data_IF_492240305754
#
_entry.id   IF_492240305754
#
_cell.length_a   1.000
_cell.length_b   1.000
_cell.length_c   1.000
_cell.angle_alpha   90.00
_cell.angle_beta   90.00
_cell.angle_gamma   90.00
#
_symmetry.space_group_name_H-M   'P 1'
#
loop_
_entity.id
_entity.type
_entity.pdbx_description
1 polymer ?
#
# COMPACT_ATOMS: atom_id res chain seq x y z
N UNK A 1 -26.48 -82.04 -12.49
CA UNK A 1 -26.86 -80.57 -12.92
C UNK A 1 -26.18 -80.08 -14.63
N UNK A 2 -27.02 -80.96 -15.81
CA UNK A 2 -27.96 -79.96 -16.52
C UNK A 2 -27.77 -78.38 -16.84
N UNK A 3 -27.32 -78.01 -18.10
CA UNK A 3 -27.36 -78.88 -19.10
C UNK A 3 -27.27 -77.87 -20.39
N UNK A 4 -27.39 -78.06 -21.53
CA UNK A 4 -26.89 -77.60 -22.90
C UNK A 4 -27.02 -75.65 -23.03
N UNK A 5 -26.34 -75.09 -24.02
CA UNK A 5 -26.06 -74.52 -24.79
C UNK A 5 -27.70 -74.25 -25.26
N UNK A 6 -28.71 -73.01 -25.42
CA UNK A 6 -29.80 -72.88 -26.15
C UNK A 6 -29.91 -71.68 -26.81
N UNK A 7 -29.56 -71.22 -27.90
CA UNK A 7 -30.48 -70.35 -28.62
C UNK A 7 -29.60 -68.74 -28.95
N UNK A 8 -28.90 -68.18 -29.46
CA UNK A 8 -28.87 -67.41 -30.55
C UNK A 8 -30.02 -66.60 -30.83
N UNK A 9 -29.51 -65.17 -30.88
CA UNK A 9 -30.59 -63.98 -31.63
C UNK A 9 -31.26 -62.76 -31.06
N UNK A 10 -30.67 -61.74 -30.54
CA UNK A 10 -31.25 -60.25 -30.83
C UNK A 10 -30.46 -59.07 -30.47
N UNK A 11 -29.28 -58.58 -31.26
CA UNK A 11 -29.72 -57.40 -31.88
C UNK A 11 -29.18 -56.34 -30.78
N UNK A 12 -28.50 -55.16 -31.74
CA UNK A 12 -28.37 -53.77 -30.80
C UNK A 12 -27.53 -53.61 -30.00
N UNK A 13 -26.59 -53.20 -30.80
CA UNK A 13 -25.11 -52.50 -29.98
C UNK A 13 -26.05 -51.47 -29.80
N UNK A 14 -25.87 -50.96 -28.25
CA UNK A 14 -25.19 -50.00 -27.66
C UNK A 14 -24.06 -49.53 -26.76
N UNK A 15 -23.34 -48.86 -27.81
CA UNK A 15 -21.97 -48.63 -27.30
C UNK A 15 -22.66 -47.01 -26.42
N UNK A 16 -22.69 -47.34 -25.11
CA UNK A 16 -22.62 -46.22 -24.41
C UNK A 16 -20.93 -45.90 -23.76
N UNK A 17 -20.87 -44.29 -24.51
CA UNK A 17 -19.91 -43.93 -24.45
C UNK A 17 -19.89 -43.26 -22.69
N UNK A 18 -19.20 -43.69 -21.87
CA UNK A 18 -19.25 -43.43 -20.38
C UNK A 18 -18.21 -41.90 -21.05
N UNK A 19 -18.63 -41.18 -21.16
CA UNK A 19 -17.36 -39.57 -21.03
C UNK A 19 -17.41 -39.16 -19.06
N UNK A 20 -16.61 -39.72 -19.01
CA UNK A 20 -16.31 -39.65 -17.72
C UNK A 20 -15.96 -38.16 -17.47
N UNK A 21 -17.19 -37.50 -16.91
CA UNK A 21 -16.88 -35.71 -16.56
C UNK A 21 -16.70 -35.47 -15.32
N UNK A 22 -14.88 -35.41 -15.43
CA UNK A 22 -14.01 -34.96 -14.41
C UNK A 22 -14.99 -33.57 -13.81
N UNK A 23 -16.12 -33.99 -13.02
CA UNK A 23 -16.25 -32.58 -11.80
C UNK A 23 -14.94 -32.45 -11.32
N UNK A 24 -13.89 -31.56 -11.83
CA UNK A 24 -13.14 -30.58 -11.36
C UNK A 24 -13.81 -29.43 -10.20
N UNK A 25 -14.25 -29.97 -8.89
CA UNK A 25 -14.47 -28.93 -8.27
C UNK A 25 -13.21 -28.83 -7.39
N UNK A 26 -13.03 -27.05 -8.60
CA UNK A 26 -12.34 -26.46 -7.94
C UNK A 26 -12.22 -25.88 -6.59
N UNK A 27 -11.73 -25.90 -5.61
CA UNK A 27 -11.62 -25.49 -4.54
C UNK A 27 -11.10 -24.12 -4.96
N UNK A 28 -12.46 -23.16 -4.86
CA UNK A 28 -12.45 -21.78 -4.79
C UNK A 28 -11.89 -21.23 -3.14
N UNK A 29 -10.71 -21.25 -2.79
CA UNK A 29 -10.39 -20.72 -1.44
C UNK A 29 -10.82 -19.34 -1.64
N UNK A 30 -11.52 -18.50 -1.39
CA UNK A 30 -12.18 -17.28 -0.94
C UNK A 30 -10.92 -16.70 0.37
N UNK A 31 -10.02 -15.90 -0.47
CA UNK A 31 -9.64 -15.52 0.79
C UNK A 31 -10.25 -14.21 1.50
N UNK A 32 -10.47 -14.64 2.52
CA UNK A 32 -11.30 -13.98 4.21
C UNK A 32 -10.76 -12.17 3.75
N UNK A 33 -11.91 -11.83 3.41
CA UNK A 33 -12.00 -10.10 3.50
C UNK A 33 -11.37 -9.48 4.38
N UNK A 34 -10.41 -9.19 4.43
CA UNK A 34 -9.72 -8.46 5.53
C UNK A 34 -10.63 -7.14 5.62
N UNK A 35 -11.45 -7.51 7.45
CA UNK A 35 -12.67 -6.67 7.57
C UNK A 35 -11.64 -5.24 8.69
N UNK A 36 -11.31 -4.11 7.71
CA UNK A 36 -10.69 -3.02 8.59
C UNK A 36 -11.95 -2.13 8.81
N UNK A 37 -11.92 -1.27 10.02
CA UNK A 37 -12.77 -0.30 10.39
C UNK A 37 -13.05 0.53 9.10
N UNK A 38 -14.09 1.03 8.87
CA UNK A 38 -14.18 1.92 8.02
C UNK A 38 -13.44 3.42 8.02
N UNK A 39 -13.16 3.91 6.69
CA UNK A 39 -12.68 5.24 6.73
C UNK A 39 -13.75 6.83 8.12
N UNK A 40 -15.00 6.44 7.64
CA UNK A 40 -15.67 7.38 8.61
C UNK A 40 -15.37 6.76 9.98
N UNK A 41 -14.94 5.58 10.74
CA UNK A 41 -14.62 5.42 11.87
C UNK A 41 -13.13 5.74 12.46
N UNK A 42 -12.60 5.83 11.62
CA UNK A 42 -11.06 6.40 11.57
C UNK A 42 -11.39 8.23 12.00
N UNK A 43 -12.44 8.50 10.93
CA UNK A 43 -12.60 9.74 11.11
C UNK A 43 -13.27 10.34 12.21
N UNK A 44 -14.08 9.56 12.83
CA UNK A 44 -14.44 10.02 14.03
C UNK A 44 -13.79 9.66 15.43
N UNK A 45 -12.64 8.45 15.12
CA UNK A 45 -11.57 8.39 16.55
C UNK A 45 -10.78 9.99 16.16
N UNK A 46 -10.41 10.20 15.17
CA UNK A 46 -9.22 11.14 14.97
C UNK A 46 -9.97 12.57 15.26
N UNK A 47 -11.27 12.86 14.95
CA UNK A 47 -12.11 14.22 15.28
C UNK A 47 -12.61 14.07 17.49
N UNK A 48 -12.51 12.75 17.78
CA UNK A 48 -12.53 13.29 19.00
C UNK A 48 -10.91 13.42 20.04
N UNK A 49 -9.94 12.59 19.33
CA UNK A 49 -8.49 12.69 19.87
C UNK A 49 -7.81 14.28 19.71
N UNK A 50 -8.27 14.98 18.49
CA UNK A 50 -7.60 15.65 18.12
C UNK A 50 -8.28 16.93 17.40
N UNK A 51 -9.52 16.43 17.04
CA UNK A 51 -10.35 17.53 16.16
C UNK A 51 -9.50 17.48 14.57
N UNK A 52 -9.14 15.93 14.60
CA UNK A 52 -8.95 15.63 13.25
C UNK A 52 -7.45 16.38 12.45
N UNK A 53 -6.39 17.42 13.72
CA UNK A 53 -5.18 17.67 13.27
C UNK A 53 -4.09 16.73 13.43
N UNK A 54 -3.39 16.75 12.30
CA UNK A 54 -2.30 15.42 11.96
C UNK A 54 -1.40 16.38 12.51
N UNK A 55 -0.68 17.64 12.74
CA UNK A 55 0.31 18.33 13.36
C UNK A 55 0.19 18.98 15.20
N UNK A 56 -0.87 18.34 15.47
CA UNK A 56 -0.96 18.79 16.36
C UNK A 56 0.08 18.44 17.47
N UNK A 57 0.45 19.45 18.54
CA UNK A 57 1.27 18.98 19.55
C UNK A 57 0.63 20.02 20.88
N UNK A 58 0.59 19.69 21.66
CA UNK A 58 0.23 20.52 22.92
C UNK A 58 0.94 20.15 23.85
N UNK A 59 1.89 20.15 23.78
CA UNK A 59 3.10 19.65 25.04
C UNK A 59 2.29 18.64 26.08
N UNK A 60 1.24 17.85 25.57
CA UNK A 60 0.82 17.03 27.22
C UNK A 60 1.41 15.27 26.60
N UNK A 61 2.33 15.32 25.88
CA UNK A 61 3.08 13.93 25.85
C UNK A 61 2.49 13.31 24.44
N UNK A 62 2.00 13.54 23.87
CA UNK A 62 0.66 12.78 23.32
C UNK A 62 1.00 13.97 21.29
N UNK A 63 1.29 13.02 20.47
CA UNK A 63 0.81 13.73 19.26
C UNK A 63 0.43 13.19 17.95
N UNK A 64 0.03 14.14 17.34
CA UNK A 64 -0.66 13.88 15.64
C UNK A 64 -2.31 13.66 16.20
N UNK A 65 -2.63 13.71 15.08
CA UNK A 65 -3.99 12.85 14.78
C UNK A 65 -4.84 12.08 15.80
N UNK A 66 -4.01 11.10 16.18
CA UNK A 66 -4.48 9.90 16.43
C UNK A 66 -4.01 10.16 18.12
N UNK A 67 -3.22 10.86 18.34
CA UNK A 67 -2.60 11.02 19.85
C UNK A 67 -1.66 10.47 20.37
N UNK A 68 -1.11 10.07 19.82
CA UNK A 68 0.34 8.52 20.16
C UNK A 68 1.16 9.17 21.29
N UNK A 69 1.33 8.53 22.00
CA UNK A 69 2.75 8.63 23.07
C UNK A 69 3.99 8.03 22.04
N UNK A 70 4.86 8.45 22.52
CA UNK A 70 6.39 8.41 21.49
C UNK A 70 6.70 6.69 21.73
N UNK A 71 6.41 5.87 22.76
CA UNK A 71 6.36 4.57 22.95
C UNK A 71 6.09 3.78 22.00
N UNK A 72 4.24 4.23 22.19
CA UNK A 72 3.74 3.35 21.38
C UNK A 72 3.75 3.43 19.83
N UNK A 73 4.10 4.72 19.73
CA UNK A 73 4.41 5.48 17.74
C UNK A 73 5.48 4.36 17.56
N UNK A 74 6.42 4.22 18.57
CA UNK A 74 7.78 3.02 18.05
C UNK A 74 7.71 1.87 18.13
N UNK A 75 6.57 1.41 18.55
CA UNK A 75 6.63 -0.03 18.52
C UNK A 75 5.62 -0.50 17.48
N UNK A 76 5.01 0.38 16.76
CA UNK A 76 4.40 0.16 14.94
C UNK A 76 5.25 0.81 14.40
N UNK A 77 6.63 0.92 14.76
CA UNK A 77 8.00 1.34 13.44
C UNK A 77 7.61 2.63 13.50
N UNK A 78 6.86 3.75 14.24
CA UNK A 78 6.98 5.07 13.83
C UNK A 78 8.50 5.31 14.45
N UNK A 79 9.12 6.46 13.29
CA UNK A 79 10.20 7.65 13.39
C UNK A 79 9.97 8.67 14.02
N UNK A 80 10.88 9.55 14.49
CA UNK A 80 10.70 10.87 15.53
C UNK A 80 9.57 11.11 16.24
N UNK A 81 8.54 11.62 15.72
CA UNK A 81 7.48 12.15 16.57
C UNK A 81 6.39 12.30 15.63
N UNK A 82 5.10 11.41 16.08
CA UNK A 82 3.73 11.51 15.29
C UNK A 82 3.52 12.99 14.73
N UNK A 83 3.29 14.16 15.13
CA UNK A 83 3.21 15.65 14.68
C UNK A 83 3.80 15.85 13.54
N UNK A 84 5.14 15.31 13.34
CA UNK A 84 5.92 15.51 12.24
C UNK A 84 5.95 14.35 11.30
N UNK A 85 5.05 13.64 10.89
CA UNK A 85 5.06 12.78 10.28
C UNK A 85 3.98 12.58 9.41
N UNK A 86 4.06 12.72 8.14
CA UNK A 86 3.03 12.81 7.04
C UNK A 86 1.66 12.07 7.83
N UNK A 87 0.33 12.69 7.39
CA UNK A 87 -0.96 12.44 7.99
C UNK A 87 -0.97 10.71 6.79
N UNK A 88 -0.42 10.19 6.36
CA UNK A 88 -0.42 8.97 5.69
C UNK A 88 0.48 7.54 6.69
N UNK A 89 1.70 8.26 7.06
CA UNK A 89 2.58 7.62 8.05
C UNK A 89 1.67 7.66 8.97
N UNK A 90 0.98 8.65 9.62
CA UNK A 90 0.16 8.52 10.81
C UNK A 90 -1.31 7.57 10.63
N UNK A 91 -2.40 7.33 9.63
CA UNK A 91 -3.25 6.38 9.13
C UNK A 91 -2.86 5.31 9.27
N UNK A 92 -1.52 5.23 8.31
CA UNK A 92 -0.47 3.56 8.69
C UNK A 92 -0.19 3.06 9.88
N UNK A 93 0.15 3.97 10.83
CA UNK A 93 0.45 3.51 12.24
C UNK A 93 -0.33 3.48 13.08
N UNK A 94 -1.77 4.00 12.93
CA UNK A 94 -2.63 3.59 13.60
C UNK A 94 -3.85 2.36 12.93
N UNK A 95 -3.57 2.34 11.69
CA UNK A 95 -4.02 0.62 11.25
C UNK A 95 -3.08 -0.02 12.12
N UNK A 96 -2.04 -0.37 11.90
CA UNK A 96 -0.69 -1.48 12.00
C UNK A 96 -1.65 -1.02 14.05
N UNK A 97 -1.73 -0.48 14.78
CA UNK A 97 -2.06 -0.41 16.45
C UNK A 97 -2.98 -0.89 16.12
N UNK A 98 -3.91 -0.73 15.36
CA UNK A 98 -5.43 -1.76 15.75
C UNK A 98 -5.51 -2.78 15.39
N UNK A 99 -4.71 -2.94 14.47
CA UNK A 99 -4.44 -4.89 14.09
C UNK A 99 -3.93 -5.61 15.01
N UNK A 100 -2.71 -4.66 15.95
CA UNK A 100 -2.06 -5.48 17.20
C UNK A 100 -3.03 -5.58 18.38
N UNK A 101 -4.29 -4.55 18.04
CA UNK A 101 -4.35 -3.99 19.93
C UNK A 101 -5.96 -3.90 19.85
N UNK A 102 -6.60 -3.84 18.62
CA UNK A 102 -8.16 -3.22 18.68
C UNK A 102 -7.75 -2.01 18.95
N UNK A 103 -9.24 -1.21 19.55
CA UNK A 103 -9.17 -0.26 19.93
C UNK A 103 -9.06 0.79 21.25
N UNK A 104 -8.31 -0.74 22.25
CA UNK A 104 -7.82 -0.43 23.80
C UNK A 104 -6.86 1.06 23.78
N UNK A 105 -6.04 1.22 22.26
CA UNK A 105 -5.00 2.22 22.82
C UNK A 105 -5.51 3.42 22.80
N UNK A 106 -6.95 3.61 22.56
CA UNK A 106 -7.40 4.62 22.22
C UNK A 106 -9.16 5.10 23.29
N UNK A 107 -8.51 6.23 24.43
CA UNK A 107 -9.49 6.27 25.37
C UNK A 107 -10.98 6.54 24.68
N UNK A 108 -10.70 7.86 23.77
CA UNK A 108 -11.91 7.97 22.32
C UNK A 108 -12.56 7.07 21.80
N UNK A 109 -11.60 6.22 21.23
CA UNK A 109 -12.21 4.38 21.13
C UNK A 109 -13.14 3.77 22.15
N UNK A 110 -13.16 3.88 23.19
CA UNK A 110 -14.15 3.60 24.22
C UNK A 110 -15.21 4.67 24.55
N UNK A 111 -14.87 6.11 24.33
CA UNK A 111 -15.75 6.87 24.55
C UNK A 111 -16.88 6.84 23.52
N UNK A 112 -16.70 6.55 22.28
CA UNK A 112 -17.52 6.64 20.93
C UNK A 112 -18.02 5.03 20.89
N UNK A 113 -17.80 4.32 21.56
CA UNK A 113 -18.25 2.71 21.63
C UNK A 113 -18.15 1.86 20.24
N UNK A 114 -16.64 2.22 19.53
CA UNK A 114 -15.83 1.62 18.75
C UNK A 114 -15.85 -0.13 18.99
N UNK A 115 -16.43 -0.86 18.18
CA UNK A 115 -16.31 -1.95 18.51
C UNK A 115 -15.19 -3.00 17.65
N UNK A 116 -14.42 -4.05 18.31
CA UNK A 116 -13.47 -4.89 17.03
C UNK A 116 -14.05 -5.48 15.98
N UNK A 117 -13.13 -5.15 15.08
CA UNK A 117 -13.73 -6.30 14.17
C UNK A 117 -12.99 -7.56 13.75
N UNK A 118 -12.89 -8.35 12.88
CA UNK A 118 -12.03 -9.77 12.63
C UNK A 118 -10.52 -9.29 12.03
N UNK A 119 -10.70 -7.58 11.76
CA UNK A 119 -9.00 -7.51 11.84
C UNK A 119 -8.34 -6.75 13.07
N UNK A 120 -9.36 -6.41 13.85
CA UNK A 120 -8.49 -5.98 15.30
C UNK A 120 -7.42 -7.51 15.83
N UNK A 121 -6.40 -7.25 16.47
CA UNK A 121 -5.46 -7.68 17.04
C UNK A 121 -5.54 -8.74 16.20
N UNK A 122 -5.64 -9.02 14.51
CA UNK A 122 -4.70 -10.02 14.00
C UNK A 122 -3.28 -10.18 14.06
N UNK A 123 -2.56 -9.34 14.52
CA UNK A 123 -1.11 -9.11 14.54
C UNK A 123 -0.61 -8.68 12.79
N UNK A 124 -1.69 -8.34 11.87
CA UNK A 124 -0.98 -8.74 10.32
C UNK A 124 -0.50 -6.97 10.33
N UNK A 125 0.63 -6.96 9.73
CA UNK A 125 1.18 -5.60 9.33
C UNK A 125 0.75 -5.23 8.10
N UNK A 126 -0.07 -3.86 8.06
CA UNK A 126 -0.58 -3.29 6.56
C UNK A 126 0.09 -3.15 6.18
N UNK A 127 -0.44 -3.22 4.64
CA UNK A 127 0.53 -2.15 3.64
C UNK A 127 0.07 -0.87 3.12
N UNK A 128 1.29 0.06 2.92
CA UNK A 128 1.08 1.07 2.43
C UNK A 128 -0.72 1.81 1.86
N UNK A 129 -0.84 0.71 0.59
CA UNK A 129 -2.29 0.80 -0.27
C UNK A 129 -3.19 0.76 0.88
N UNK A 130 -3.76 -0.61 1.39
CA UNK A 130 -4.56 -0.76 2.96
C UNK A 130 -4.74 0.29 3.62
N UNK A 131 -3.93 1.05 4.02
CA UNK A 131 -4.01 1.93 4.98
C UNK A 131 -4.42 3.83 4.09
N UNK A 132 -4.40 3.39 3.10
CA UNK A 132 -4.52 4.53 2.45
C UNK A 132 -6.31 5.38 2.16
N UNK A 133 -7.13 4.25 2.09
CA UNK A 133 -8.42 4.47 2.56
C UNK A 133 -8.77 5.50 3.75
N UNK A 134 -8.26 5.30 4.71
CA UNK A 134 -8.53 6.08 6.03
C UNK A 134 -8.25 7.47 6.21
N UNK A 135 -7.48 8.24 5.35
CA UNK A 135 -7.29 9.51 5.14
C UNK A 135 -7.91 10.37 4.43
N UNK A 136 -9.42 9.74 4.01
CA UNK A 136 -10.61 10.00 3.06
C UNK A 136 -10.30 10.70 2.35
N UNK A 137 -9.14 10.06 1.29
CA UNK A 137 -9.11 9.77 -0.33
C UNK A 137 -9.90 8.59 0.24
N UNK A 138 -10.89 9.04 -0.75
CA UNK A 138 -11.80 7.63 -0.64
C UNK A 138 -11.16 5.68 -1.06
N UNK A 139 -11.62 4.67 -0.95
CA UNK A 139 -11.41 3.64 -1.23
C UNK A 139 -10.34 3.72 -3.17
N UNK A 140 -9.35 2.85 -3.03
CA UNK A 140 -8.46 2.91 -3.91
C UNK A 140 -10.06 1.70 -4.57
N UNK A 141 -10.51 1.74 -5.88
CA UNK A 141 -11.57 1.01 -6.53
C UNK A 141 -10.77 -0.88 -6.01
N UNK A 142 -11.90 -1.19 -6.47
CA UNK A 142 -10.82 -3.05 -6.22
C UNK A 142 -10.31 -3.07 -7.44
N UNK A 143 -8.97 -3.06 -7.29
CA UNK A 143 -8.13 -3.03 -8.41
C UNK A 143 -8.87 -3.74 -9.76
N UNK A 144 -8.29 -3.00 -10.87
CA UNK A 144 -8.77 -3.41 -12.38
C UNK A 144 -8.36 -4.44 -12.49
N UNK A 145 -8.51 -5.67 -13.18
CA UNK A 145 -7.95 -6.63 -13.55
C UNK A 145 -6.93 -6.06 -14.41
N UNK A 146 -5.56 -6.50 -13.77
CA UNK A 146 -3.90 -6.16 -13.80
C UNK A 146 -3.89 -5.99 -15.07
N UNK A 147 -3.70 -4.59 -15.20
CA UNK A 147 -2.94 -4.04 -16.52
C UNK A 147 -1.76 -5.33 -16.51
N UNK A 148 -1.95 -5.47 -18.19
CA UNK A 148 -0.73 -6.71 -18.32
C UNK A 148 0.78 -6.30 -17.33
N UNK A 149 1.62 -6.79 -17.19
CA UNK A 149 3.03 -6.85 -16.69
C UNK A 149 3.51 -5.77 -17.43
N UNK A 150 3.96 -4.62 -17.04
CA UNK A 150 4.90 -3.39 -17.44
C UNK A 150 5.96 -4.15 -18.10
N UNK A 151 6.19 -4.56 -19.08
CA UNK A 151 7.40 -4.49 -20.30
C UNK A 151 8.85 -4.43 -18.74
N UNK A 152 9.72 -5.34 -18.87
CA UNK A 152 10.81 -5.39 -17.94
C UNK A 152 11.59 -4.00 -18.47
N UNK A 153 11.92 -3.75 -17.30
CA UNK A 153 13.19 -2.29 -17.67
C UNK A 153 13.74 -2.42 -18.91
N UNK A 154 13.69 -1.42 -19.76
CA UNK A 154 14.10 -1.65 -21.01
C UNK A 154 16.01 -1.75 -21.01
N UNK A 155 16.66 -2.43 -21.92
CA UNK A 155 18.29 -2.01 -21.25
C UNK A 155 18.84 -1.12 -20.94
N UNK A 156 20.17 -1.33 -19.93
CA UNK A 156 20.78 -0.24 -19.25
C UNK A 156 21.00 0.98 -20.20
N UNK A 157 20.42 2.04 -19.92
CA UNK A 157 20.70 3.38 -20.90
C UNK A 157 19.76 3.81 -21.33
N UNK A 158 18.40 3.63 -21.04
CA UNK A 158 17.06 4.54 -21.84
C UNK A 158 17.06 5.04 -20.34
N UNK A 159 16.61 6.66 -20.32
CA UNK A 159 14.79 7.37 -19.74
C UNK A 159 14.26 6.85 -19.87
N UNK A 160 13.41 6.25 -18.14
CA UNK A 160 12.41 5.57 -18.07
C UNK A 160 11.00 6.65 -18.64
N UNK A 161 9.97 6.29 -19.21
CA UNK A 161 8.71 7.17 -19.26
C UNK A 161 8.85 7.72 -17.80
N UNK A 162 7.95 9.09 -18.59
CA UNK A 162 7.94 10.01 -17.29
C UNK A 162 6.13 9.28 -16.48
N UNK A 163 5.94 8.72 -15.41
CA UNK A 163 5.04 7.95 -14.77
C UNK A 163 3.68 8.78 -14.53
N UNK A 164 4.22 10.64 -15.43
CA UNK A 164 2.51 10.91 -15.57
C UNK A 164 1.74 11.76 -14.10
N UNK A 165 2.80 11.51 -12.94
CA UNK A 165 1.97 12.32 -11.56
C UNK A 165 3.58 13.22 -11.03
N UNK A 166 2.76 14.47 -10.69
CA UNK A 166 3.91 15.38 -10.09
C UNK A 166 4.01 14.81 -8.25
N UNK A 167 5.19 14.28 -7.78
CA UNK A 167 5.35 14.09 -6.75
C UNK A 167 6.04 15.04 -5.75
N UNK A 168 5.79 15.04 -4.54
CA UNK A 168 6.16 16.35 -3.41
C UNK A 168 6.36 15.35 -2.46
N UNK A 169 6.66 15.98 -1.41
CA UNK A 169 6.91 15.37 0.06
C UNK A 169 5.86 14.69 0.71
N UNK A 170 5.93 13.31 1.25
CA UNK A 170 5.00 13.09 1.83
C UNK A 170 4.20 11.53 0.40
N UNK A 171 4.63 12.22 -0.33
CA UNK A 171 4.18 10.93 -1.54
C UNK A 171 5.04 9.59 -1.15
N UNK A 172 4.61 8.29 -1.84
CA UNK A 172 5.16 7.17 -1.96
C UNK A 172 4.42 6.67 -3.42
N UNK A 173 5.26 6.18 -4.40
CA UNK A 173 5.08 5.53 -5.52
C UNK A 173 6.46 4.98 -5.92
N UNK A 174 6.04 3.29 -6.20
CA UNK A 174 7.00 2.92 -7.12
C UNK A 174 8.01 3.73 -8.08
N UNK A 175 7.75 4.35 -8.62
CA UNK A 175 8.49 5.68 -10.07
C UNK A 175 9.47 6.53 -8.85
N UNK A 176 9.14 6.67 -7.05
CA UNK A 176 9.64 7.71 -6.57
C UNK A 176 11.37 6.57 -6.47
N UNK A 177 10.90 5.07 -6.40
CA UNK A 177 11.70 4.10 -5.85
C UNK A 177 12.85 4.36 -7.15
N UNK A 178 12.78 3.77 -8.10
CA UNK A 178 13.37 4.20 -9.34
C UNK A 178 13.81 5.54 -9.42
N UNK A 179 13.60 6.44 -9.16
CA UNK A 179 14.06 7.94 -9.10
C UNK A 179 14.93 8.13 -7.95
N UNK A 180 14.72 7.68 -6.65
CA UNK A 180 15.85 6.91 -5.50
C UNK A 180 17.12 6.36 -6.21
N UNK A 181 16.88 5.43 -6.89
CA UNK A 181 17.71 4.28 -6.90
C UNK A 181 18.59 4.99 -8.10
N UNK A 182 17.99 5.54 -9.02
CA UNK A 182 18.76 6.44 -10.40
C UNK A 182 19.75 7.10 -9.21
N UNK A 183 18.94 7.94 -8.24
CA UNK A 183 19.85 9.26 -7.68
C UNK A 183 21.36 8.73 -6.62
N UNK A 184 21.39 7.38 -6.90
CA UNK A 184 22.74 6.60 -6.17
C UNK A 184 23.99 6.85 -7.29
N UNK A 185 23.85 7.57 -8.84
CA UNK A 185 24.46 7.32 -9.54
C UNK A 185 25.25 9.05 -9.40
N UNK A 186 24.38 9.84 -8.51
CA UNK A 186 25.30 10.65 -8.26
C UNK A 186 25.44 11.35 -6.45
N UNK A 187 25.95 10.13 -5.66
CA UNK A 187 26.34 9.80 -4.59
C UNK A 187 25.49 9.55 -3.31
N UNK A 188 23.99 10.09 -3.86
CA UNK A 188 23.01 10.26 -2.36
C UNK A 188 22.96 8.55 -1.49
N UNK A 189 23.50 7.47 -2.23
CA UNK A 189 22.86 6.21 -1.20
C UNK A 189 21.58 6.39 -0.42
N UNK A 190 20.64 5.97 -1.52
CA UNK A 190 19.27 6.11 -1.16
C UNK A 190 19.21 4.20 -1.05
N UNK A 191 18.13 3.54 0.05
CA UNK A 191 18.29 2.07 -0.49
C UNK A 191 16.78 1.93 -1.17
N UNK A 192 15.99 2.83 -1.98
CA UNK A 192 15.21 2.89 -2.52
C UNK A 192 14.00 2.95 -2.04
N UNK A 193 13.25 3.54 -0.66
CA UNK A 193 12.09 2.97 0.00
C UNK A 193 10.83 3.47 -0.58
N UNK A 194 11.21 4.60 -2.14
CA UNK A 194 9.98 4.93 -2.63
C UNK A 194 9.16 5.64 -2.24
N UNK A 195 9.53 6.69 -1.20
CA UNK A 195 8.73 7.36 -0.45
C UNK A 195 9.65 8.93 -0.46
N UNK A 196 8.62 9.76 -0.45
CA UNK A 196 9.09 11.35 -0.84
C UNK A 196 9.37 12.10 0.40
N UNK A 197 10.72 11.67 0.67
CA UNK A 197 10.78 12.69 2.38
C UNK A 197 11.85 13.27 2.39
N UNK A 198 12.78 14.25 3.31
CA UNK A 198 13.46 15.14 3.42
C UNK A 198 14.76 15.02 2.26
N UNK A 199 15.47 13.39 2.33
CA UNK A 199 16.27 13.09 1.93
C UNK A 199 16.41 13.18 -0.01
N UNK A 200 15.02 12.51 -0.14
CA UNK A 200 14.41 12.88 -1.50
C UNK A 200 14.24 14.04 -2.30
N UNK A 201 13.61 14.90 -1.18
CA UNK A 201 13.59 16.58 -1.70
C UNK A 201 14.61 17.08 -1.70
N UNK A 202 15.82 16.71 -0.82
CA UNK A 202 17.18 17.83 -1.13
C UNK A 202 17.74 16.97 -2.89
N UNK A 203 17.58 15.52 -2.51
CA UNK A 203 18.27 15.44 -4.47
C UNK A 203 17.10 16.14 -5.76
N UNK A 204 16.10 16.40 -5.51
CA UNK A 204 15.12 17.09 -6.72
C UNK A 204 15.36 18.49 -6.32
N UNK A 205 15.98 18.91 -5.06
CA UNK A 205 16.24 20.73 -5.11
C UNK A 205 17.26 20.86 -5.56
N UNK A 206 18.77 19.44 -5.69
CA UNK A 206 19.98 19.95 -6.01
C UNK A 206 19.92 19.21 -7.35
N UNK A 207 18.89 18.31 -7.93
CA UNK A 207 18.87 18.37 -9.54
C UNK A 207 18.60 19.22 -10.32
N UNK A 208 17.54 19.90 -9.38
CA UNK A 208 16.40 21.29 -10.12
C UNK A 208 17.78 22.41 -10.41
N UNK A 209 18.23 22.60 -9.21
CA UNK A 209 19.56 23.67 -9.39
C UNK A 209 20.45 23.72 -10.46
N UNK A 210 21.12 22.03 -10.68
CA UNK A 210 22.28 22.15 -11.58
C UNK A 210 21.73 22.21 -13.31
N UNK A 211 20.49 21.89 -13.46
CA UNK A 211 19.71 21.96 -14.67
C UNK A 211 19.00 22.90 -14.64
N UNK A 212 18.60 24.46 -13.86
CA UNK A 212 18.44 25.27 -14.22
C UNK A 212 16.64 25.15 -14.40
N UNK A 213 16.42 24.40 -13.60
CA UNK A 213 14.32 23.74 -13.44
C UNK A 213 13.98 24.86 -12.08
N UNK A 214 13.40 25.52 -12.21
CA UNK A 214 12.84 25.82 -10.89
C UNK A 214 12.65 25.48 -9.90
N UNK A 215 13.27 25.73 -8.48
CA UNK A 215 13.48 25.14 -7.33
C UNK A 215 12.23 24.57 -6.03
N UNK A 216 11.10 23.98 -7.06
CA UNK A 216 10.15 23.65 -6.11
C UNK A 216 10.30 22.88 -5.30
N UNK A 217 10.75 21.70 -5.27
CA UNK A 217 11.21 20.87 -4.92
C UNK A 217 10.32 19.71 -4.92
N UNK A 218 9.55 19.71 -6.34
CA UNK A 218 8.29 19.05 -6.86
C UNK A 218 9.30 18.45 -7.59
N UNK A 219 8.93 16.73 -7.76
CA UNK A 219 9.85 15.67 -8.93
C UNK A 219 8.38 15.57 -10.07
N UNK A 220 8.63 16.71 -10.48
CA UNK A 220 7.85 16.34 -11.94
C UNK A 220 8.54 15.95 -13.71
N UNK A 221 7.85 16.11 -15.07
CA UNK A 221 8.39 15.53 -16.25
C UNK A 221 9.75 16.39 -16.39
N UNK A 222 10.20 17.38 -15.87
CA UNK A 222 11.72 18.04 -16.51
C UNK A 222 12.88 17.76 -15.11
N UNK A 223 12.29 17.25 -14.26
CA UNK A 223 13.06 17.20 -13.06
C UNK A 223 13.29 15.15 -13.12
N UNK A 224 12.53 14.56 -13.57
CA UNK A 224 12.89 13.29 -14.33
C UNK A 224 13.54 13.04 -15.31
N UNK A 225 13.36 13.55 -16.06
CA UNK A 225 14.58 13.70 -17.57
C UNK A 225 15.91 14.24 -17.09
N UNK A 226 15.84 14.85 -15.79
CA UNK A 226 17.42 15.22 -15.58
C UNK A 226 17.90 14.40 -15.02
N UNK A 227 17.14 13.64 -13.97
CA UNK A 227 17.96 12.47 -13.20
C UNK A 227 18.92 11.63 -14.50
N UNK A 228 18.13 11.51 -15.68
CA UNK A 228 18.84 10.23 -16.76
C UNK A 228 19.67 11.46 -17.87
N UNK A 229 19.33 12.21 -17.60
CA UNK A 229 20.00 12.87 -19.09
C UNK A 229 20.53 14.13 -18.71
N UNK A 230 20.27 15.11 -17.43
CA UNK A 230 20.91 16.26 -16.95
C UNK A 230 22.05 16.17 -16.72
N UNK A 231 22.67 17.37 -16.07
CA UNK A 231 23.79 17.86 -15.24
C UNK A 231 23.73 16.93 -14.19
N UNK A 232 24.77 16.15 -13.61
CA UNK A 232 24.73 15.93 -12.14
C UNK A 232 24.73 17.39 -11.14
N UNK A 233 24.00 16.51 -9.94
CA UNK A 233 24.75 17.84 -8.77
C UNK A 233 25.91 17.84 -8.15
N UNK A 234 26.33 19.15 -7.95
CA UNK A 234 27.84 19.04 -7.21
C UNK A 234 27.88 19.02 -6.03
#
# INVERSE_FOLDING_TARGET
MTNRVRTARRAAARALLLVVAVLGMELVVTGAASADPASGTWAKLRMCESSGRYSINTGNGYYGAYQFDLPTWRSVGGQGRPDQASPREQDYRALYLYRMRGWQPWECGGMLGLSNDGDARSKRVPSWEESAYIGGGGLPTPPAPKPPPTPPPGPPGATPAWPGLVYAYGDCAPALRTFQLRMNAFGYGFSGTGCYYDKTRTAVLDLQRANGINDSGRLGPKTWKAAWEGKAPR
#
